data_IF_850260441662
#
_entry.id   IF_850260441662
#
_cell.length_a   1.000
_cell.length_b   1.000
_cell.length_c   1.000
_cell.angle_alpha   90.00
_cell.angle_beta   90.00
_cell.angle_gamma   90.00
#
_symmetry.space_group_name_H-M   'P 1'
#
loop_
_entity.id
_entity.type
_entity.pdbx_description
1 polymer ?
#
# COMPACT_ATOMS: atom_id res chain seq x y z
N UNK A 1 11.03 39.39 79.89
CA UNK A 1 10.39 39.90 78.78
C UNK A 1 11.44 39.20 77.68
N UNK A 2 11.48 37.89 76.78
CA UNK A 2 11.40 38.01 75.44
C UNK A 2 10.13 36.94 75.19
N UNK A 3 9.41 36.48 74.10
CA UNK A 3 8.99 35.85 73.24
C UNK A 3 9.21 35.01 72.35
N UNK A 4 9.84 33.77 71.92
CA UNK A 4 10.04 33.52 71.13
C UNK A 4 8.91 32.95 70.30
N UNK A 5 8.27 33.28 69.27
CA UNK A 5 7.16 32.90 68.62
C UNK A 5 7.92 31.57 67.42
N UNK A 6 7.23 30.58 67.58
CA UNK A 6 8.02 29.33 66.68
C UNK A 6 6.33 29.18 65.73
N UNK A 7 7.01 29.45 64.12
CA UNK A 7 6.08 29.21 63.09
C UNK A 7 6.14 27.91 62.75
N UNK A 8 5.25 26.65 62.89
CA UNK A 8 4.64 25.73 62.02
C UNK A 8 4.78 25.43 60.56
N UNK A 9 6.27 24.76 60.11
CA UNK A 9 6.28 24.70 58.66
C UNK A 9 5.21 23.82 58.20
N UNK A 10 4.28 24.07 57.19
CA UNK A 10 3.11 23.27 56.81
C UNK A 10 3.83 22.65 55.88
N UNK A 11 4.36 21.46 55.79
CA UNK A 11 4.78 20.44 54.58
C UNK A 11 3.49 20.00 54.09
N UNK A 12 3.18 20.38 52.35
CA UNK A 12 2.58 19.83 51.56
C UNK A 12 3.16 18.72 50.94
N UNK A 13 2.24 17.89 50.94
CA UNK A 13 2.38 16.13 50.28
C UNK A 13 2.81 16.29 49.24
N UNK A 14 3.44 16.55 48.42
CA UNK A 14 3.62 16.16 46.94
C UNK A 14 3.08 15.07 46.11
N UNK A 15 1.68 14.73 45.99
CA UNK A 15 1.38 13.86 45.14
C UNK A 15 1.73 13.45 44.04
N UNK A 16 2.65 12.72 44.35
CA UNK A 16 3.49 11.60 42.66
C UNK A 16 2.12 11.33 42.04
N UNK A 17 1.29 12.25 41.26
CA UNK A 17 1.06 10.80 39.88
C UNK A 17 1.44 10.17 39.20
N UNK A 18 2.13 8.71 40.17
CA UNK A 18 2.66 7.60 39.54
C UNK A 18 1.60 7.52 37.97
N UNK A 19 1.91 8.18 36.90
CA UNK A 19 1.19 7.27 35.77
C UNK A 19 1.43 6.12 35.76
N UNK A 20 0.74 4.81 36.17
CA UNK A 20 0.85 3.38 35.58
C UNK A 20 1.57 3.14 34.59
N UNK A 21 2.91 3.41 34.49
CA UNK A 21 3.24 2.70 32.73
C UNK A 21 3.22 1.30 32.85
N UNK A 22 1.70 0.66 32.57
CA UNK A 22 2.09 -0.83 32.38
C UNK A 22 2.99 -1.66 32.04
N UNK A 23 3.68 -2.23 32.70
CA UNK A 23 4.52 -2.97 32.16
C UNK A 23 4.19 -4.36 31.43
N UNK A 24 3.89 -3.92 29.67
CA UNK A 24 3.65 -5.22 28.85
C UNK A 24 5.10 -5.95 28.69
N UNK A 25 4.30 -7.02 28.79
CA UNK A 25 5.16 -8.46 28.77
C UNK A 25 5.74 -8.90 26.95
N UNK A 26 6.72 -9.49 26.58
CA UNK A 26 6.67 -9.43 25.37
C UNK A 26 5.69 -10.09 24.48
N UNK A 27 5.24 -11.36 24.83
CA UNK A 27 4.14 -12.70 25.17
C UNK A 27 2.92 -11.86 25.17
N UNK A 28 2.52 -10.68 25.77
CA UNK A 28 1.04 -10.27 25.61
C UNK A 28 0.06 -11.10 24.87
N UNK A 29 -1.26 -11.15 24.98
CA UNK A 29 -2.26 -11.96 24.67
C UNK A 29 -3.14 -11.01 23.53
N UNK A 30 -2.76 -9.69 23.45
CA UNK A 30 -3.23 -8.65 22.78
C UNK A 30 -2.77 -8.63 21.55
N UNK A 31 -1.01 -9.41 21.42
CA UNK A 31 -0.23 -8.94 20.11
C UNK A 31 -0.59 -10.02 19.37
N UNK A 32 -1.34 -11.14 20.15
CA UNK A 32 -1.19 -12.77 19.20
C UNK A 32 -2.69 -12.09 18.11
N UNK A 33 -2.29 -12.61 16.86
CA UNK A 33 -2.71 -12.72 15.81
C UNK A 33 -3.77 -13.68 15.79
N UNK A 34 -5.39 -12.98 15.31
CA UNK A 34 -6.44 -14.43 15.63
C UNK A 34 -6.11 -15.09 14.09
N UNK A 35 -6.18 -16.65 13.87
CA UNK A 35 -5.98 -17.38 13.01
C UNK A 35 -6.61 -17.24 11.72
N UNK A 36 -8.17 -16.64 11.64
CA UNK A 36 -8.99 -16.18 11.09
C UNK A 36 -8.61 -14.83 10.27
N UNK A 37 -8.10 -13.76 11.54
CA UNK A 37 -7.53 -12.42 11.30
C UNK A 37 -6.62 -12.76 10.32
N UNK A 38 -5.23 -13.62 10.67
CA UNK A 38 -4.05 -13.71 9.66
C UNK A 38 -4.50 -14.40 8.53
N UNK A 39 -5.35 -15.61 8.01
CA UNK A 39 -5.60 -15.86 7.20
C UNK A 39 -6.55 -14.48 5.86
N UNK A 40 -7.49 -13.97 6.72
CA UNK A 40 -7.86 -12.53 6.07
C UNK A 40 -6.77 -11.41 5.05
N UNK A 41 -5.65 -11.42 6.15
CA UNK A 41 -4.76 -10.38 5.81
C UNK A 41 -3.81 -10.88 5.17
N UNK A 42 -3.53 -11.90 4.96
CA UNK A 42 -2.29 -12.95 4.43
C UNK A 42 -3.26 -13.38 2.98
N UNK A 43 -3.83 -13.51 3.06
CA UNK A 43 -4.69 -14.51 1.46
C UNK A 43 -5.67 -13.83 0.72
N UNK A 44 -6.46 -12.75 1.69
CA UNK A 44 -7.59 -12.00 0.77
C UNK A 44 -7.06 -10.41 0.71
N UNK A 45 -6.50 -9.89 2.00
CA UNK A 45 -5.97 -8.38 1.61
C UNK A 45 -7.44 -7.42 2.25
N UNK A 46 -7.03 -6.34 2.74
CA UNK A 46 -8.07 -5.75 3.41
C UNK A 46 -8.30 -4.48 1.70
N UNK A 47 -9.23 -3.86 1.54
CA UNK A 47 -9.67 -3.34 0.31
C UNK A 47 -9.15 -3.25 -1.05
N UNK A 48 -9.24 -5.16 -1.08
CA UNK A 48 -8.87 -5.79 -2.49
C UNK A 48 -9.78 -5.24 -3.22
N UNK A 49 -10.34 -5.10 -4.29
CA UNK A 49 -11.47 -4.72 -5.33
C UNK A 49 -12.66 -6.08 -5.03
N UNK A 50 -13.69 -6.28 -5.20
CA UNK A 50 -14.58 -6.93 -5.65
C UNK A 50 -14.44 -8.33 -6.73
N UNK A 51 -14.33 -9.43 -6.75
CA UNK A 51 -13.65 -10.18 -8.17
C UNK A 51 -14.91 -9.77 -9.27
N UNK A 52 -16.29 -9.40 -8.98
CA UNK A 52 -17.13 -8.41 -9.68
C UNK A 52 -16.79 -7.42 -10.46
N UNK A 53 -16.31 -6.53 -9.17
CA UNK A 53 -15.24 -5.26 -9.98
C UNK A 53 -14.52 -5.35 -10.79
N UNK A 54 -13.72 -6.23 -10.56
CA UNK A 54 -12.54 -6.94 -11.67
C UNK A 54 -13.11 -7.54 -13.07
N UNK A 55 -13.75 -8.37 -12.87
CA UNK A 55 -14.85 -8.86 -14.33
C UNK A 55 -15.66 -7.86 -15.10
N UNK A 56 -16.29 -6.71 -14.15
CA UNK A 56 -16.42 -5.50 -14.71
C UNK A 56 -15.53 -4.72 -15.90
N UNK A 57 -14.50 -4.23 -15.12
CA UNK A 57 -13.65 -3.49 -15.93
C UNK A 57 -12.67 -4.45 -16.88
N UNK A 58 -12.35 -5.73 -16.92
CA UNK A 58 -11.99 -6.52 -17.28
C UNK A 58 -12.85 -6.83 -18.74
N UNK A 59 -14.29 -7.02 -18.52
CA UNK A 59 -15.24 -6.78 -19.81
C UNK A 59 -14.94 -5.79 -20.28
N UNK A 60 -15.30 -4.18 -19.71
CA UNK A 60 -14.80 -3.12 -20.28
C UNK A 60 -13.59 -2.88 -21.05
N UNK A 61 -12.18 -3.28 -20.66
CA UNK A 61 -11.40 -3.08 -21.20
C UNK A 61 -11.65 -4.05 -22.62
N UNK A 62 -11.71 -5.20 -22.64
CA UNK A 62 -12.00 -5.96 -23.70
C UNK A 62 -13.06 -5.34 -25.10
N UNK A 63 -13.97 -4.91 -24.39
CA UNK A 63 -14.60 -4.10 -25.01
C UNK A 63 -14.01 -2.40 -26.20
N UNK A 64 -13.24 -2.22 -24.79
CA UNK A 64 -12.35 -1.06 -25.65
C UNK A 64 -11.47 -1.42 -26.56
N UNK A 65 -10.78 -3.02 -26.45
CA UNK A 65 -10.26 -2.91 -27.49
C UNK A 65 -10.37 -3.73 -28.86
N UNK A 66 -11.27 -4.12 -28.38
CA UNK A 66 -12.25 -4.87 -29.69
C UNK A 66 -13.08 -3.22 -30.63
N UNK A 67 -13.55 -2.71 -29.93
CA UNK A 67 -13.78 -0.87 -30.53
C UNK A 67 -12.65 -0.31 -31.82
N UNK A 68 -11.29 -0.26 -30.41
CA UNK A 68 -10.00 -0.44 -31.42
C UNK A 68 -9.81 -0.92 -32.77
N UNK A 69 -9.95 -1.97 -32.58
CA UNK A 69 -9.69 -2.83 -33.74
C UNK A 69 -10.28 -2.84 -34.64
N UNK A 70 -11.43 -2.56 -34.13
CA UNK A 70 -12.78 -2.12 -35.48
C UNK A 70 -12.29 -1.14 -36.16
N UNK A 71 -12.10 0.37 -35.27
CA UNK A 71 -11.32 1.51 -36.24
C UNK A 71 -10.43 1.55 -36.98
N UNK A 72 -9.21 0.47 -35.82
CA UNK A 72 -8.14 0.20 -36.79
C UNK A 72 -8.02 -0.23 -38.64
N UNK A 73 -9.23 -1.37 -38.59
CA UNK A 73 -9.86 -1.84 -40.01
C UNK A 73 -10.49 -0.83 -40.69
N UNK A 74 -11.14 -0.07 -40.21
CA UNK A 74 -11.89 1.06 -40.97
C UNK A 74 -10.87 2.52 -41.33
N UNK A 75 -9.61 2.04 -40.67
CA UNK A 75 -8.41 3.07 -40.98
C UNK A 75 -7.61 2.26 -42.49
N UNK A 76 -7.66 1.19 -42.25
CA UNK A 76 -6.92 0.30 -43.17
C UNK A 76 -8.00 0.73 -44.55
N UNK A 77 -9.22 -0.15 -44.62
CA UNK A 77 -10.36 0.03 -45.33
C UNK A 77 -10.41 1.64 -46.04
N UNK A 78 -10.63 2.57 -45.64
CA UNK A 78 -10.98 3.98 -46.27
C UNK A 78 -9.18 4.61 -46.92
N UNK A 79 -8.31 3.79 -46.44
CA UNK A 79 -6.75 3.65 -46.78
C UNK A 79 -6.28 3.57 -47.86
N UNK A 80 -7.05 2.31 -48.30
CA UNK A 80 -7.17 1.51 -49.88
C UNK A 80 -8.10 2.00 -50.62
N UNK A 81 -9.46 2.47 -49.68
CA UNK A 81 -10.33 2.75 -51.32
C UNK A 81 -10.23 4.28 -51.34
N UNK A 82 -9.30 5.12 -50.53
CA UNK A 82 -9.18 6.79 -50.82
C UNK A 82 -9.96 7.57 -50.71
N UNK A 83 -10.97 7.08 -49.44
CA UNK A 83 -11.94 7.86 -48.78
C UNK A 83 -11.55 9.03 -47.60
N UNK A 84 -10.69 10.39 -48.04
CA UNK A 84 -9.67 10.61 -47.54
C UNK A 84 -10.74 11.70 -46.07
N UNK A 85 -11.88 11.74 -45.98
CA UNK A 85 -12.60 12.27 -45.39
C UNK A 85 -13.15 11.61 -44.14
N UNK A 86 -13.48 10.07 -44.60
CA UNK A 86 -14.27 8.83 -43.82
C UNK A 86 -12.87 8.37 -43.02
N UNK A 87 -11.48 8.30 -43.79
CA UNK A 87 -10.30 7.80 -42.99
C UNK A 87 -9.81 9.52 -41.96
N UNK A 88 -10.30 10.44 -42.43
CA UNK A 88 -9.69 11.15 -41.07
C UNK A 88 -11.04 11.14 -39.90
N UNK A 89 -12.01 11.16 -40.25
CA UNK A 89 -13.45 10.74 -39.29
C UNK A 89 -13.10 9.55 -38.15
N UNK A 90 -12.14 8.34 -38.85
CA UNK A 90 -12.12 7.20 -38.10
C UNK A 90 -10.60 7.20 -37.45
N UNK A 91 -9.71 8.29 -37.40
CA UNK A 91 -8.58 8.47 -36.95
C UNK A 91 -8.57 9.64 -35.81
N UNK A 92 -9.65 10.66 -36.22
CA UNK A 92 -9.86 11.85 -35.02
C UNK A 92 -10.65 11.06 -33.85
N UNK A 93 -10.85 9.90 -34.51
CA UNK A 93 -12.25 8.93 -33.23
C UNK A 93 -11.47 8.25 -32.39
N UNK A 94 -10.02 7.27 -33.34
CA UNK A 94 -9.12 6.40 -32.34
C UNK A 94 -8.23 7.27 -31.60
N UNK A 95 -8.35 8.83 -32.27
CA UNK A 95 -7.15 10.05 -31.47
C UNK A 95 -7.88 9.74 -29.81
N UNK A 96 -9.50 10.13 -29.99
CA UNK A 96 -10.14 10.71 -28.95
C UNK A 96 -10.02 9.50 -27.70
N UNK A 97 -9.62 8.51 -28.41
CA UNK A 97 -10.41 7.44 -27.35
C UNK A 97 -9.43 7.76 -25.90
N UNK A 98 -9.82 8.17 -24.96
CA UNK A 98 -9.87 8.57 -23.03
C UNK A 98 -10.11 6.67 -22.78
N UNK A 99 -8.88 6.49 -22.26
CA UNK A 99 -9.13 4.93 -21.49
C UNK A 99 -8.31 5.40 -20.08
N UNK A 100 -9.83 5.32 -19.23
CA UNK A 100 -9.24 5.59 -17.95
C UNK A 100 -9.42 4.11 -17.59
N UNK A 101 -7.67 3.90 -16.59
CA UNK A 101 -7.32 2.81 -15.82
C UNK A 101 -8.22 2.77 -14.05
N UNK A 102 -9.33 1.72 -14.53
CA UNK A 102 -10.05 1.46 -13.27
C UNK A 102 -9.54 0.58 -12.05
N UNK A 103 -8.16 0.18 -12.49
CA UNK A 103 -7.84 -1.27 -11.24
C UNK A 103 -6.50 -0.90 -11.57
N UNK A 104 -5.43 -0.45 -10.84
CA UNK A 104 -3.73 -0.73 -10.82
C UNK A 104 -3.86 -2.49 -11.20
N UNK A 105 -2.24 -2.38 -11.59
CA UNK A 105 -1.81 -4.11 -11.45
C UNK A 105 -2.31 -4.59 -10.22
N UNK A 106 -1.60 -3.89 -8.91
CA UNK A 106 -1.57 -4.82 -7.61
C UNK A 106 -3.25 -5.19 -7.43
N UNK A 107 -4.33 -4.24 -7.61
CA UNK A 107 -5.92 -4.58 -7.73
C UNK A 107 -5.96 -5.54 -8.37
N UNK A 108 -5.57 -5.46 -9.73
CA UNK A 108 -6.32 -6.64 -10.55
C UNK A 108 -5.29 -8.28 -10.67
N UNK A 109 -4.31 -7.79 -10.02
CA UNK A 109 -3.63 -9.69 -9.86
C UNK A 109 -4.01 -10.45 -8.69
N UNK A 110 -4.18 -11.27 -8.51
CA UNK A 110 -4.15 -12.48 -7.52
C UNK A 110 -3.21 -12.18 -6.52
N UNK A 111 -3.86 -12.95 -5.12
CA UNK A 111 -2.25 -12.63 -4.09
C UNK A 111 -1.53 -13.76 -4.05
N UNK A 112 -2.17 -14.80 -4.73
CA UNK A 112 -1.44 -16.37 -4.76
C UNK A 112 -0.47 -16.28 -5.94
N UNK A 113 0.89 -15.52 -6.03
CA UNK A 113 2.18 -15.55 -7.27
C UNK A 113 3.31 -16.43 -6.64
N UNK A 114 3.63 -17.54 -8.07
CA UNK A 114 4.74 -18.25 -7.79
C UNK A 114 5.70 -17.37 -8.55
N UNK A 115 6.09 -16.09 -7.41
CA UNK A 115 6.61 -14.92 -8.19
C UNK A 115 8.63 -15.41 -7.44
N UNK A 116 8.64 -16.25 -7.96
CA UNK A 116 10.04 -16.67 -7.93
C UNK A 116 11.24 -16.98 -8.68
N UNK A 117 10.68 -16.43 -10.16
CA UNK A 117 11.60 -16.48 -11.13
C UNK A 117 12.81 -15.44 -11.52
N UNK A 118 13.90 -15.58 -11.55
CA UNK A 118 14.81 -14.48 -12.06
C UNK A 118 14.57 -14.36 -13.42
N UNK A 119 13.93 -12.98 -14.07
CA UNK A 119 13.87 -12.84 -15.14
C UNK A 119 14.67 -11.68 -15.47
N UNK A 120 15.56 -11.50 -16.51
CA UNK A 120 16.60 -10.52 -16.96
C UNK A 120 16.31 -9.28 -17.28
N UNK A 121 14.75 -9.10 -18.14
CA UNK A 121 14.10 -8.25 -18.41
C UNK A 121 13.42 -7.46 -16.98
N UNK A 122 12.68 -7.97 -16.45
CA UNK A 122 12.16 -7.84 -15.20
C UNK A 122 13.52 -7.18 -14.08
N UNK A 123 14.09 -7.49 -14.23
CA UNK A 123 15.58 -7.27 -13.00
C UNK A 123 15.80 -5.71 -13.88
N UNK A 124 15.78 -5.54 -15.04
CA UNK A 124 16.65 -4.51 -16.00
C UNK A 124 15.65 -3.43 -15.79
N UNK A 125 14.04 -3.70 -15.77
CA UNK A 125 13.11 -2.72 -15.83
C UNK A 125 13.13 -2.49 -13.92
N UNK A 126 13.49 -3.11 -13.27
CA UNK A 126 13.14 -2.87 -12.16
C UNK A 126 14.70 -2.01 -11.13
N UNK A 127 15.25 -2.30 -12.00
CA UNK A 127 16.47 -1.76 -11.92
C UNK A 127 16.43 0.12 -12.18
N UNK A 128 16.17 0.01 -13.61
CA UNK A 128 15.71 1.28 -14.00
C UNK A 128 14.56 2.48 -13.42
N UNK A 129 13.06 1.09 -12.92
CA UNK A 129 12.75 2.12 -12.27
C UNK A 129 13.08 2.26 -10.69
N UNK A 130 13.35 1.83 -9.83
CA UNK A 130 14.61 1.69 -8.97
C UNK A 130 15.75 3.21 -8.65
N UNK A 131 16.47 3.54 -9.98
CA UNK A 131 17.24 4.78 -10.05
C UNK A 131 16.79 5.77 -10.13
N UNK A 132 15.62 5.69 -10.92
CA UNK A 132 14.59 6.72 -11.29
C UNK A 132 13.85 7.13 -9.74
N UNK A 133 12.90 6.61 -9.11
CA UNK A 133 12.78 6.67 -7.66
C UNK A 133 13.69 7.24 -6.73
N UNK A 134 14.97 6.74 -6.75
CA UNK A 134 15.96 7.04 -6.04
C UNK A 134 16.53 8.52 -6.34
N UNK A 135 16.56 8.78 -7.62
CA UNK A 135 17.08 10.02 -8.16
C UNK A 135 15.89 11.21 -7.96
N UNK A 136 14.52 10.54 -7.89
CA UNK A 136 13.56 11.85 -7.61
C UNK A 136 13.33 11.89 -6.09
N UNK A 137 13.79 11.33 -5.07
CA UNK A 137 13.98 11.34 -3.63
C UNK A 137 15.82 12.38 -3.31
N UNK A 138 16.66 12.51 -4.19
CA UNK A 138 17.54 13.00 -4.04
C UNK A 138 17.66 14.28 -3.20
N UNK A 139 16.52 15.22 -3.77
CA UNK A 139 16.82 16.26 -3.22
C UNK A 139 16.29 16.86 -1.53
N UNK A 140 15.85 15.37 -1.16
CA UNK A 140 15.24 15.63 0.50
C UNK A 140 14.36 16.29 0.84
N UNK A 141 13.90 17.76 0.42
CA UNK A 141 12.78 18.93 0.45
C UNK A 141 11.75 18.53 -0.47
N UNK A 142 12.00 18.33 -1.80
CA UNK A 142 10.44 18.06 -2.36
C UNK A 142 11.07 17.26 -3.73
N UNK A 143 10.26 16.07 -3.66
CA UNK A 143 10.56 14.78 -4.34
C UNK A 143 10.56 15.71 -6.35
N UNK A 144 10.90 15.08 -7.06
CA UNK A 144 10.63 15.48 -8.56
C UNK A 144 9.43 14.32 -9.01
N UNK A 145 8.63 15.09 -8.68
CA UNK A 145 6.90 13.99 -9.48
C UNK A 145 7.20 13.39 -10.23
N UNK A 146 7.50 14.16 -11.44
CA UNK A 146 7.91 13.24 -13.06
C UNK A 146 8.38 11.88 -12.62
N UNK A 147 9.41 11.94 -11.95
CA UNK A 147 10.61 11.03 -11.77
C UNK A 147 10.16 9.77 -10.95
N UNK A 148 9.15 10.01 -10.17
CA UNK A 148 8.64 9.27 -9.11
C UNK A 148 7.09 8.08 -10.07
N UNK A 149 6.44 9.63 -11.19
CA UNK A 149 5.37 8.53 -12.03
C UNK A 149 6.29 7.94 -13.05
N UNK A 150 7.69 8.33 -13.32
CA UNK A 150 8.12 7.21 -14.44
C UNK A 150 8.63 6.28 -13.21
N UNK A 151 8.94 6.30 -12.65
CA UNK A 151 9.60 4.82 -11.56
C UNK A 151 7.82 3.99 -11.03
N UNK A 152 7.24 5.22 -11.23
CA UNK A 152 5.94 4.14 -11.18
C UNK A 152 5.43 3.97 -12.51
N UNK A 153 5.38 3.77 -13.43
CA UNK A 153 4.77 3.19 -14.83
C UNK A 153 6.29 1.95 -14.76
N UNK A 154 7.69 2.22 -14.44
CA UNK A 154 8.64 0.84 -14.79
C UNK A 154 7.94 -0.17 -13.76
N UNK A 155 7.39 0.39 -12.59
CA UNK A 155 6.91 -0.84 -11.15
C UNK A 155 5.96 -1.45 -11.46
N UNK A 156 4.79 -0.68 -11.97
CA UNK A 156 3.37 -1.12 -12.41
C UNK A 156 3.47 -2.48 -14.12
N UNK A 157 4.71 -1.92 -14.41
CA UNK A 157 4.86 -2.32 -16.38
C UNK A 157 5.53 -3.69 -15.44
N UNK A 158 6.31 -3.72 -14.63
CA UNK A 158 7.25 -5.02 -14.65
C UNK A 158 6.22 -6.18 -13.64
N UNK A 159 5.30 -5.57 -13.14
CA UNK A 159 4.03 -6.72 -12.10
C UNK A 159 3.15 -6.73 -13.09
N UNK A 160 2.39 -6.06 -14.11
CA UNK A 160 2.26 -6.57 -15.48
C UNK A 160 2.26 -7.35 -16.23
N UNK A 161 3.72 -7.13 -16.88
CA UNK A 161 4.50 -7.99 -17.86
C UNK A 161 5.29 -9.17 -17.44
N UNK A 162 5.39 -9.23 -15.97
CA UNK A 162 6.62 -10.12 -15.52
C UNK A 162 5.45 -10.64 -14.48
N UNK A 163 4.91 -10.94 -13.62
CA UNK A 163 4.20 -11.58 -12.77
C UNK A 163 4.48 -12.33 -12.13
N UNK A 164 5.38 -13.87 -12.49
CA UNK A 164 6.41 -14.72 -11.59
C UNK A 164 7.88 -13.89 -11.42
N UNK A 165 8.24 -13.22 -11.92
CA UNK A 165 9.45 -12.20 -11.31
C UNK A 165 9.49 -12.14 -9.81
N UNK A 166 10.77 -13.01 -9.25
CA UNK A 166 11.16 -12.21 -8.01
C UNK A 166 11.61 -10.74 -7.45
N UNK A 167 10.81 -9.97 -8.28
CA UNK A 167 11.22 -8.68 -8.36
C UNK A 167 9.84 -8.03 -8.26
N UNK A 168 8.55 -8.62 -8.23
CA UNK A 168 7.38 -8.21 -7.70
C UNK A 168 7.02 -8.03 -6.92
N UNK A 169 7.35 -8.26 -5.60
CA UNK A 169 7.02 -7.74 -4.43
C UNK A 169 7.62 -5.98 -3.97
N UNK A 170 9.07 -6.71 -4.57
CA UNK A 170 9.77 -5.30 -4.34
C UNK A 170 9.75 -4.27 -5.53
N UNK A 171 9.04 -4.11 -6.36
CA UNK A 171 8.30 -3.54 -7.12
C UNK A 171 7.09 -3.06 -6.75
N UNK A 172 6.07 -3.72 -6.20
CA UNK A 172 4.82 -3.76 -5.38
C UNK A 172 5.30 -2.86 -4.37
N UNK A 173 6.34 -2.98 -3.35
CA UNK A 173 6.12 -1.96 -2.16
C UNK A 173 6.82 -0.53 -2.43
N UNK A 174 7.69 -0.40 -4.02
CA UNK A 174 8.49 0.80 -4.25
C UNK A 174 7.33 1.58 -4.73
N UNK A 175 6.04 1.13 -5.68
CA UNK A 175 5.39 1.74 -5.92
C UNK A 175 4.20 2.05 -4.87
N UNK A 176 3.76 1.32 -3.48
CA UNK A 176 3.35 1.85 -2.51
C UNK A 176 3.44 2.95 -2.21
N UNK A 177 4.86 2.91 -2.09
CA UNK A 177 5.31 4.37 -1.28
C UNK A 177 5.25 5.63 -2.15
N UNK A 178 5.35 5.46 -3.41
CA UNK A 178 5.19 6.43 -4.37
C UNK A 178 3.37 6.96 -4.34
N UNK A 179 2.86 5.81 -4.44
CA UNK A 179 1.12 6.36 -3.90
C UNK A 179 1.16 6.97 -2.65
N UNK A 180 1.58 6.42 -1.83
CA UNK A 180 1.29 7.06 0.04
C UNK A 180 1.99 8.63 -0.31
N UNK A 181 2.93 8.37 -1.48
CA UNK A 181 3.47 10.05 -1.11
C UNK A 181 2.84 11.37 -2.14
N UNK A 182 1.85 10.31 -3.27
CA UNK A 182 0.88 11.08 -3.88
C UNK A 182 -0.69 11.19 -2.93
N UNK A 183 -0.31 10.37 -1.78
CA UNK A 183 -1.80 10.46 -0.92
C UNK A 183 -2.79 9.73 -1.59
N UNK A 184 -2.57 8.56 -2.62
CA UNK A 184 -3.27 7.81 -2.58
C UNK A 184 -3.33 6.31 -1.94
N UNK A 185 -3.90 6.84 -0.51
CA UNK A 185 -3.35 5.77 0.41
C UNK A 185 -4.16 4.58 0.06
N UNK A 186 -5.50 4.90 -0.52
CA UNK A 186 -6.03 2.92 -0.75
C UNK A 186 -5.47 2.10 -1.72
N UNK A 187 -4.93 2.77 -2.70
CA UNK A 187 -4.07 2.35 -3.34
C UNK A 187 -2.69 1.77 -2.75
N UNK A 188 -2.29 2.75 -1.94
CA UNK A 188 -0.90 2.49 -1.41
C UNK A 188 -1.16 1.40 -0.12
N UNK A 189 -1.89 1.09 -0.11
CA UNK A 189 -2.32 0.33 1.00
C UNK A 189 -2.34 -1.23 0.34
N UNK A 190 -3.17 -1.53 -0.54
CA UNK A 190 -3.50 -2.28 -1.68
C UNK A 190 -1.40 -3.43 -2.11
N UNK A 191 -1.12 -2.23 -2.53
CA UNK A 191 0.59 -2.71 -2.86
C UNK A 191 1.34 -2.79 -1.75
N UNK A 192 1.13 -2.16 -0.61
CA UNK A 192 2.09 -2.93 0.72
C UNK A 192 1.41 -3.95 1.15
N UNK A 193 0.02 -4.37 0.85
CA UNK A 193 -0.64 -5.46 1.40
C UNK A 193 0.14 -6.75 0.40
N UNK A 194 0.07 -6.27 -1.30
CA UNK A 194 0.41 -7.45 -2.10
C UNK A 194 2.18 -7.57 -1.85
N UNK A 195 2.85 -6.76 -1.26
CA UNK A 195 4.28 -7.16 -0.98
C UNK A 195 4.68 -8.41 -0.60
N UNK A 196 4.14 -8.00 0.78
CA UNK A 196 3.97 -9.34 1.55
C UNK A 196 2.79 -10.88 0.99
N UNK A 197 2.19 -10.37 -0.01
CA UNK A 197 1.46 -11.90 -0.62
C UNK A 197 1.56 -12.32 -1.02
N UNK A 198 2.81 -11.19 -1.85
CA UNK A 198 3.63 -12.22 -3.41
C UNK A 198 4.97 -12.90 -2.86
N UNK A 199 5.63 -11.92 -1.61
CA UNK A 199 6.61 -12.88 -0.61
C UNK A 199 6.48 -12.45 0.05
N UNK A 200 6.23 -13.31 1.32
CA UNK A 200 5.56 -13.74 2.71
C UNK A 200 6.86 -13.18 3.33
N UNK A 201 8.03 -13.71 3.11
CA UNK A 201 9.47 -13.51 3.79
C UNK A 201 10.57 -12.37 3.12
N UNK A 202 9.78 -11.89 2.12
CA UNK A 202 10.14 -9.89 1.37
C UNK A 202 10.36 -8.77 2.64
N UNK A 203 11.64 -8.30 2.51
CA UNK A 203 12.70 -8.02 3.00
C UNK A 203 12.39 -6.67 3.94
N UNK A 204 11.00 -5.92 3.12
CA UNK A 204 10.26 -5.08 3.11
C UNK A 204 9.34 -4.67 5.20
N UNK A 205 9.31 -3.55 5.53
CA UNK A 205 8.40 -3.95 6.56
C UNK A 205 6.99 -3.13 6.02
N UNK A 206 6.45 -4.62 5.18
CA UNK A 206 5.36 -4.08 4.13
C UNK A 206 3.99 -4.04 4.90
N UNK A 207 3.98 -5.04 5.77
CA UNK A 207 2.71 -5.33 6.52
C UNK A 207 2.70 -3.80 7.93
N UNK A 208 3.67 -3.62 8.25
CA UNK A 208 3.72 -2.37 9.14
C UNK A 208 3.29 -1.06 8.58
N UNK A 209 3.47 -1.27 7.13
CA UNK A 209 3.04 0.06 6.41
C UNK A 209 1.92 0.13 6.07
N UNK A 210 1.38 -0.46 5.57
CA UNK A 210 -0.27 -1.38 5.27
C UNK A 210 -0.87 -0.73 6.50
N UNK A 211 -0.36 -1.18 7.40
CA UNK A 211 -1.21 -1.06 8.77
C UNK A 211 -1.25 0.12 9.18
N UNK A 212 0.25 1.18 8.73
CA UNK A 212 0.42 2.48 9.32
C UNK A 212 -1.11 3.61 8.19
N UNK A 213 -1.01 3.13 7.23
CA UNK A 213 -1.67 3.87 6.35
C UNK A 213 -3.29 4.01 6.49
N UNK A 214 -3.64 2.49 6.38
CA UNK A 214 -5.01 1.85 6.95
C UNK A 214 -5.67 3.08 8.56
N UNK A 215 -4.42 2.94 9.92
CA UNK A 215 -4.84 3.66 10.52
C UNK A 215 -4.96 5.26 10.53
N UNK A 216 -3.85 5.13 10.10
CA UNK A 216 -3.59 6.85 10.03
C UNK A 216 -4.34 7.77 8.90
N UNK A 217 -4.28 7.44 7.81
CA UNK A 217 -5.05 7.83 6.76
C UNK A 217 -6.61 7.23 6.46
N UNK A 218 -6.38 6.21 6.47
CA UNK A 218 -8.02 5.71 6.12
C UNK A 218 -9.09 5.59 7.37
N UNK A 219 -8.71 5.57 8.10
CA UNK A 219 -9.55 5.14 9.74
C UNK A 219 -9.53 3.61 9.91
N UNK A 220 -8.92 3.26 8.91
CA UNK A 220 -9.72 1.46 9.09
C UNK A 220 -9.03 0.69 9.94
N UNK A 221 -9.92 0.66 11.05
CA UNK A 221 -8.81 0.54 12.75
C UNK A 221 -8.97 -0.95 12.68
N UNK A 222 -9.61 -1.87 12.13
CA UNK A 222 -9.65 -3.16 13.04
C UNK A 222 -8.97 -3.80 11.57
N UNK A 223 -9.08 -3.45 10.67
CA UNK A 223 -8.32 -3.81 9.57
C UNK A 223 -6.42 -3.59 10.03
N UNK A 224 -6.35 -2.27 10.16
CA UNK A 224 -5.42 -2.01 11.05
C UNK A 224 -4.68 -2.65 12.01
N UNK A 225 -5.30 -3.21 12.91
CA UNK A 225 -5.14 -3.97 13.95
C UNK A 225 -4.69 -5.18 13.68
N UNK A 226 -5.13 -5.92 13.18
CA UNK A 226 -4.98 -7.06 12.01
C UNK A 226 -3.20 -7.21 11.69
N UNK A 227 -2.67 -6.11 11.09
CA UNK A 227 -1.48 -5.71 10.14
C UNK A 227 -0.71 -5.48 10.80
N UNK A 228 -0.88 -4.77 12.22
CA UNK A 228 0.22 -4.22 13.46
C UNK A 228 0.93 -5.32 13.85
N UNK A 229 -0.44 -6.57 14.73
CA UNK A 229 -0.32 -7.97 14.78
C UNK A 229 0.68 -8.40 14.04
N UNK A 230 0.15 -8.73 12.84
CA UNK A 230 1.12 -9.61 11.93
C UNK A 230 2.59 -8.98 11.61
N UNK A 231 2.75 -7.68 11.48
CA UNK A 231 3.69 -6.64 11.86
C UNK A 231 4.63 -6.79 12.71
N UNK A 232 4.13 -6.80 14.09
CA UNK A 232 5.26 -7.52 15.39
C UNK A 232 5.45 -9.27 15.22
N UNK A 233 4.67 -9.71 14.34
CA UNK A 233 5.15 -11.46 14.30
C UNK A 233 6.29 -11.57 13.09
N UNK A 234 6.20 -11.16 12.24
CA UNK A 234 7.05 -11.26 10.83
C UNK A 234 8.15 -10.03 10.83
N UNK A 235 7.96 -9.13 11.12
CA UNK A 235 9.04 -7.96 11.11
C UNK A 235 9.28 -7.18 12.18
N UNK A 236 9.97 -8.19 13.03
CA UNK A 236 10.93 -7.37 14.37
C UNK A 236 11.93 -7.36 14.29
N UNK A 237 12.88 -7.84 12.74
CA UNK A 237 13.89 -6.67 12.64
C UNK A 237 13.52 -5.33 12.44
N UNK A 238 12.49 -4.70 12.22
CA UNK A 238 12.33 -3.20 12.55
C UNK A 238 12.02 -2.96 13.58
N UNK A 239 13.03 -3.14 14.66
CA UNK A 239 12.54 -2.52 16.02
C UNK A 239 11.58 -1.53 16.29
N UNK A 240 12.10 -0.29 15.86
CA UNK A 240 11.16 0.98 15.70
C UNK A 240 9.95 0.94 15.15
N UNK A 241 9.35 -0.07 14.40
CA UNK A 241 8.01 -0.41 13.62
C UNK A 241 7.75 -1.32 14.35
N UNK A 242 8.01 -2.22 15.26
CA UNK A 242 7.86 -3.20 16.01
C UNK A 242 7.06 -2.49 17.51
N UNK A 243 8.09 -1.94 17.54
CA UNK A 243 7.55 -0.70 19.19
C UNK A 243 6.37 0.15 18.76
N UNK A 244 6.29 0.61 17.63
CA UNK A 244 5.36 1.70 17.32
C UNK A 244 3.69 0.48 17.25
N UNK A 245 3.62 -0.17 16.57
CA UNK A 245 2.97 -1.66 16.58
C UNK A 245 2.17 -1.70 17.85
N UNK A 246 3.60 -2.33 18.33
CA UNK A 246 3.11 -2.86 19.95
C UNK A 246 2.11 -1.79 20.88
N UNK A 247 2.35 -0.20 20.86
CA UNK A 247 2.11 0.62 21.47
C UNK A 247 0.02 0.53 20.61
N UNK A 248 0.76 0.86 19.62
CA UNK A 248 -0.70 1.13 19.08
C UNK A 248 -1.59 0.00 18.91
N UNK A 249 -1.49 -1.00 18.90
CA UNK A 249 -1.93 -2.57 19.48
C UNK A 249 -2.74 -2.20 20.77
N UNK A 250 -1.99 -1.24 21.51
CA UNK A 250 -2.09 -1.44 23.16
C UNK A 250 -3.17 -0.46 23.35
N UNK A 251 -3.08 0.88 22.88
CA UNK A 251 -4.11 2.12 22.76
C UNK A 251 -5.44 1.65 21.83
N UNK A 252 -5.45 1.05 20.74
CA UNK A 252 -6.20 0.26 20.27
C UNK A 252 -7.42 -0.75 20.86
N UNK A 253 -6.49 -1.57 21.63
CA UNK A 253 -7.51 -2.70 22.34
C UNK A 253 -7.88 -2.39 23.64
N UNK A 254 -7.42 -1.39 24.66
CA UNK A 254 -7.59 -0.52 25.42
C UNK A 254 -9.32 0.53 25.20
N UNK A 255 -9.10 1.15 23.97
CA UNK A 255 -10.53 1.99 23.42
C UNK A 255 -11.31 0.88 23.28
N UNK A 256 -11.16 -0.09 22.63
CA UNK A 256 -12.57 -1.38 22.59
C UNK A 256 -13.24 -1.56 24.29
N UNK A 257 -12.06 -1.95 25.01
CA UNK A 257 -12.64 -2.38 26.69
C UNK A 257 -13.29 -1.33 26.80
N UNK A 258 -13.58 -0.40 26.57
CA UNK A 258 -14.31 0.98 27.36
C UNK A 258 -15.00 1.68 26.27
N UNK A 259 -15.38 0.76 24.77
CA UNK A 259 -16.64 1.33 24.93
C UNK A 259 -17.66 0.73 25.20
N UNK A 260 -19.06 1.25 25.40
CA UNK A 260 -20.59 1.06 25.99
C UNK A 260 -21.20 -0.07 24.95
N UNK A 261 -21.47 -1.02 25.27
CA UNK A 261 -22.51 -1.99 23.98
C UNK A 261 -23.67 -1.11 24.16
#
# INVERSE_FOLDING_TARGET
>A
MSRIVSVPALILPVLFVAGCVEQVAKDDPRFQLDPAEATLAVDEGFIIPAASEIDLVEKMAAHRSAYQAALAKLVEYYTTSGDAAKLQWARREMDSLVQYRYLMPAEAMQAPLAATDSIEQADALFEEAKQLYWEAKRLMVIADEDKLRMALRGFNRLITDYPTSDKVDDAAYRAGQIYEHFKDYQIAAVYYQRTFQWDDNTPYPARFKAAYVLDRNLHMRKEALALYRLAVDRESRYEGNTEFAQRRILEMTRKEAEAPE
#
